data_IF_683879741355
#
_entry.id   IF_683879741355
#
_cell.length_a   1.000
_cell.length_b   1.000
_cell.length_c   1.000
_cell.angle_alpha   90.00
_cell.angle_beta   90.00
_cell.angle_gamma   90.00
#
_symmetry.space_group_name_H-M   'P 1'
#
loop_
_entity.id
_entity.type
_entity.pdbx_description
1 polymer ?
#
# COMPACT_ATOMS: atom_id res chain seq x y z
N UNK A 1 -34.72 -7.34 -86.11
CA UNK A 1 -33.69 -8.26 -85.32
C UNK A 1 -34.27 -9.13 -84.12
N UNK A 2 -34.02 -10.19 -84.19
CA UNK A 2 -34.65 -10.91 -83.37
C UNK A 2 -33.95 -10.83 -81.56
N UNK A 3 -35.02 -10.44 -80.58
CA UNK A 3 -34.76 -10.16 -79.44
C UNK A 3 -35.24 -11.94 -79.01
N UNK A 4 -33.70 -12.49 -79.48
CA UNK A 4 -34.04 -13.90 -78.38
C UNK A 4 -33.87 -14.05 -77.10
N UNK A 5 -35.23 -14.33 -76.61
CA UNK A 5 -35.35 -14.89 -75.00
C UNK A 5 -34.72 -16.19 -74.69
N UNK A 6 -33.75 -15.60 -73.78
CA UNK A 6 -32.58 -16.41 -73.44
C UNK A 6 -33.22 -17.32 -72.14
N UNK A 7 -33.68 -18.38 -72.03
CA UNK A 7 -33.99 -18.99 -70.60
C UNK A 7 -33.08 -18.66 -69.94
N UNK A 8 -33.88 -18.93 -68.21
CA UNK A 8 -32.87 -18.27 -67.41
C UNK A 8 -31.74 -19.68 -66.74
N UNK A 9 -30.82 -19.50 -66.84
CA UNK A 9 -29.86 -20.37 -66.68
C UNK A 9 -28.76 -20.34 -67.78
N UNK A 10 -29.32 -20.17 -69.18
CA UNK A 10 -28.37 -20.15 -70.15
C UNK A 10 -27.11 -19.20 -70.49
N UNK A 11 -26.08 -19.84 -71.14
CA UNK A 11 -24.77 -19.18 -70.96
C UNK A 11 -25.04 -17.75 -72.12
N UNK A 12 -25.00 -16.84 -72.16
CA UNK A 12 -24.87 -15.45 -72.83
C UNK A 12 -23.60 -15.55 -73.80
N UNK A 13 -23.93 -15.24 -74.89
CA UNK A 13 -22.95 -15.50 -76.56
C UNK A 13 -22.02 -14.32 -76.17
N UNK A 14 -21.91 -13.43 -75.32
CA UNK A 14 -20.71 -12.51 -75.16
C UNK A 14 -19.84 -12.26 -74.34
N UNK A 15 -20.48 -12.89 -73.72
CA UNK A 15 -19.51 -12.28 -72.17
C UNK A 15 -19.49 -13.74 -70.70
N UNK A 16 -18.66 -13.93 -70.73
CA UNK A 16 -18.71 -15.31 -69.41
C UNK A 16 -19.63 -15.38 -68.34
N UNK A 17 -21.16 -15.79 -68.66
CA UNK A 17 -22.30 -15.69 -67.54
C UNK A 17 -23.17 -15.93 -67.95
N UNK A 18 -24.36 -15.86 -66.92
CA UNK A 18 -25.70 -16.62 -67.14
C UNK A 18 -26.78 -15.70 -67.41
N UNK A 19 -27.75 -15.88 -67.70
CA UNK A 19 -28.91 -15.18 -67.72
C UNK A 19 -29.75 -15.23 -66.42
N UNK A 20 -30.52 -14.54 -66.07
CA UNK A 20 -30.98 -13.84 -64.66
C UNK A 20 -32.33 -14.24 -65.08
N UNK A 21 -33.29 -13.76 -64.47
CA UNK A 21 -34.85 -14.52 -64.25
C UNK A 21 -35.47 -12.99 -65.52
N UNK A 22 -34.62 -12.42 -65.16
CA UNK A 22 -35.23 -10.79 -66.42
C UNK A 22 -34.85 -10.61 -67.07
N UNK A 23 -34.19 -11.89 -68.06
CA UNK A 23 -33.38 -12.28 -69.36
C UNK A 23 -32.06 -10.78 -69.34
N UNK A 24 -31.79 -10.81 -68.17
CA UNK A 24 -30.18 -9.78 -67.69
C UNK A 24 -29.08 -10.64 -67.66
N UNK A 25 -28.15 -10.66 -68.71
CA UNK A 25 -26.72 -11.11 -68.93
C UNK A 25 -26.33 -10.54 -67.66
N UNK A 26 -25.74 -11.47 -67.05
CA UNK A 26 -25.15 -11.00 -65.38
C UNK A 26 -23.04 -12.20 -65.72
N UNK A 27 -22.83 -11.02 -65.79
CA UNK A 27 -21.01 -11.58 -65.87
C UNK A 27 -21.12 -12.13 -64.55
N UNK A 28 -20.02 -13.47 -64.54
CA UNK A 28 -19.01 -14.49 -63.64
C UNK A 28 -17.84 -13.64 -63.27
N UNK A 29 -18.52 -12.14 -62.40
CA UNK A 29 -16.90 -11.46 -62.06
C UNK A 29 -16.42 -11.60 -61.28
N UNK A 30 -15.12 -12.30 -61.03
CA UNK A 30 -14.59 -13.21 -60.21
C UNK A 30 -13.82 -11.90 -58.78
N UNK A 31 -14.79 -11.28 -58.53
CA UNK A 31 -14.45 -10.19 -57.49
C UNK A 31 -15.47 -10.40 -56.42
N UNK A 32 -14.61 -10.32 -55.38
CA UNK A 32 -15.04 -11.20 -54.03
C UNK A 32 -16.35 -9.88 -53.69
N UNK A 33 -17.49 -10.41 -52.63
CA UNK A 33 -18.56 -10.10 -52.55
C UNK A 33 -18.24 -8.50 -51.70
N UNK A 34 -16.97 -8.40 -51.16
CA UNK A 34 -16.29 -7.13 -50.18
C UNK A 34 -16.42 -5.88 -51.23
N UNK A 35 -15.82 -6.24 -52.79
CA UNK A 35 -15.59 -5.20 -53.95
C UNK A 35 -17.25 -4.32 -54.22
N UNK A 36 -17.80 -5.67 -54.40
CA UNK A 36 -19.19 -5.12 -54.55
C UNK A 36 -19.75 -4.03 -53.65
N UNK A 37 -19.18 -3.94 -52.11
CA UNK A 37 -19.90 -3.29 -50.94
C UNK A 37 -19.59 -2.16 -51.21
N UNK A 38 -18.12 -1.84 -51.52
CA UNK A 38 -17.26 -0.58 -51.97
C UNK A 38 -17.21 -0.05 -52.94
N UNK A 39 -18.09 -0.33 -54.19
CA UNK A 39 -18.54 0.48 -55.39
C UNK A 39 -19.06 1.71 -55.10
N UNK A 40 -18.55 2.60 -55.92
CA UNK A 40 -18.74 4.11 -56.20
C UNK A 40 -20.58 3.98 -56.03
N UNK A 41 -21.31 3.38 -56.60
CA UNK A 41 -23.05 3.15 -56.49
C UNK A 41 -23.48 3.10 -55.35
N UNK A 42 -22.60 2.30 -54.38
CA UNK A 42 -23.31 1.43 -53.05
C UNK A 42 -22.57 2.36 -52.47
N UNK A 43 -21.83 3.02 -52.47
CA UNK A 43 -21.16 4.08 -51.68
C UNK A 43 -22.40 5.29 -51.50
N UNK A 44 -22.87 5.81 -52.72
CA UNK A 44 -23.77 6.88 -52.63
C UNK A 44 -25.43 6.52 -52.63
N UNK A 45 -25.73 5.11 -52.27
CA UNK A 45 -26.67 4.40 -52.18
C UNK A 45 -26.31 4.51 -49.86
N UNK A 46 -25.86 4.37 -49.29
CA UNK A 46 -25.37 4.28 -48.29
C UNK A 46 -25.15 5.98 -47.37
N UNK A 47 -24.59 7.02 -48.16
CA UNK A 47 -24.89 8.35 -47.91
C UNK A 47 -26.37 8.74 -48.04
N UNK A 48 -27.26 8.27 -49.09
CA UNK A 48 -28.33 8.85 -48.76
C UNK A 48 -29.10 8.01 -47.39
N UNK A 49 -28.98 6.97 -47.37
CA UNK A 49 -29.38 5.64 -46.12
C UNK A 49 -28.91 6.35 -45.20
N UNK A 50 -27.61 6.61 -44.70
CA UNK A 50 -27.33 7.42 -43.43
C UNK A 50 -27.85 8.78 -43.49
N UNK A 51 -27.61 9.70 -44.41
CA UNK A 51 -28.40 10.92 -44.22
C UNK A 51 -29.94 11.26 -43.89
N UNK A 52 -30.93 9.73 -43.62
CA UNK A 52 -32.04 9.48 -43.53
C UNK A 52 -32.11 8.89 -41.88
N UNK A 53 -30.84 7.83 -41.76
CA UNK A 53 -31.46 6.79 -40.65
C UNK A 53 -30.07 7.43 -39.22
N UNK A 54 -29.33 8.03 -39.64
CA UNK A 54 -27.92 8.50 -38.80
C UNK A 54 -28.77 8.49 -37.29
N UNK A 55 -29.27 9.52 -36.78
CA UNK A 55 -30.15 9.29 -35.55
C UNK A 55 -30.56 7.93 -34.95
N UNK A 56 -31.41 7.15 -36.04
CA UNK A 56 -31.44 5.95 -35.51
C UNK A 56 -30.20 4.90 -34.96
N UNK A 57 -29.25 5.04 -35.71
CA UNK A 57 -28.16 4.57 -35.58
C UNK A 57 -27.53 4.80 -33.83
N UNK A 58 -27.25 6.77 -33.74
CA UNK A 58 -26.85 7.22 -32.94
C UNK A 58 -27.89 6.67 -31.57
N UNK A 59 -29.04 6.82 -31.14
CA UNK A 59 -29.71 6.70 -30.17
C UNK A 59 -30.12 5.19 -30.16
N UNK A 60 -29.51 4.44 -31.04
CA UNK A 60 -29.36 2.61 -30.20
C UNK A 60 -27.75 2.91 -30.06
N UNK A 61 -26.74 3.37 -30.56
CA UNK A 61 -25.12 3.10 -29.90
C UNK A 61 -25.54 3.76 -28.07
N UNK A 62 -25.98 5.40 -28.30
CA UNK A 62 -26.28 5.56 -26.98
C UNK A 62 -26.90 5.11 -25.51
N UNK A 63 -28.43 4.00 -26.15
CA UNK A 63 -29.32 2.99 -25.20
C UNK A 63 -27.95 2.42 -24.76
N UNK A 64 -27.19 1.57 -25.87
CA UNK A 64 -26.57 0.42 -25.53
C UNK A 64 -25.26 0.81 -24.38
N UNK A 65 -24.53 1.93 -24.81
CA UNK A 65 -23.45 2.81 -23.91
C UNK A 65 -24.51 2.60 -22.40
N UNK A 66 -25.93 3.06 -22.31
CA UNK A 66 -26.73 3.29 -20.99
C UNK A 66 -26.83 1.94 -20.51
N UNK A 67 -27.44 1.17 -20.78
CA UNK A 67 -27.36 -0.35 -20.74
C UNK A 67 -26.02 -1.10 -20.08
N UNK A 68 -24.67 -0.83 -21.10
CA UNK A 68 -23.66 -1.57 -19.97
C UNK A 68 -23.22 -0.46 -18.65
N UNK A 69 -23.61 0.97 -19.11
CA UNK A 69 -23.14 1.38 -17.83
C UNK A 69 -24.05 1.11 -16.59
N UNK A 70 -25.39 0.95 -17.05
CA UNK A 70 -26.32 0.80 -15.47
C UNK A 70 -26.31 -1.02 -15.28
N UNK A 71 -25.49 -1.92 -16.18
CA UNK A 71 -24.84 -3.46 -15.52
C UNK A 71 -23.76 -3.22 -15.10
N UNK A 72 -22.86 -2.27 -15.22
CA UNK A 72 -21.56 -2.16 -14.54
C UNK A 72 -21.79 -1.32 -13.41
N UNK A 73 -22.41 -1.11 -13.08
CA UNK A 73 -23.12 -0.14 -11.67
C UNK A 73 -23.56 -1.37 -10.64
N UNK A 74 -24.53 -1.84 -11.11
CA UNK A 74 -25.85 -3.01 -10.67
C UNK A 74 -24.49 -3.86 -10.49
N UNK A 75 -23.36 -4.49 -10.98
CA UNK A 75 -22.51 -5.37 -10.90
C UNK A 75 -21.84 -4.81 -9.50
N UNK A 76 -21.22 -3.12 -9.27
CA UNK A 76 -20.50 -3.20 -7.85
C UNK A 76 -21.49 -3.60 -6.72
N UNK A 77 -22.19 -4.32 -6.88
CA UNK A 77 -23.03 -3.82 -5.62
C UNK A 77 -22.70 -5.27 -4.51
N UNK A 78 -22.25 -6.87 -5.77
CA UNK A 78 -21.87 -8.17 -4.63
C UNK A 78 -20.49 -8.18 -4.36
N UNK A 79 -20.13 -6.62 -3.44
CA UNK A 79 -18.83 -7.07 -2.75
C UNK A 79 -19.40 -7.54 -1.51
N UNK A 80 -18.48 -8.99 -1.64
CA UNK A 80 -18.60 -9.88 -0.22
C UNK A 80 -18.91 -9.36 0.91
N UNK A 81 -20.23 -9.05 1.38
CA UNK A 81 -20.48 -9.14 2.68
C UNK A 81 -19.71 -9.68 3.74
N UNK A 82 -19.24 -11.11 3.64
CA UNK A 82 -18.48 -11.48 4.46
C UNK A 82 -16.94 -11.57 4.55
N UNK A 83 -16.04 -10.34 3.57
CA UNK A 83 -15.03 -10.44 3.73
C UNK A 83 -14.59 -9.26 4.55
N UNK A 84 -15.88 -8.27 4.28
CA UNK A 84 -15.88 -7.53 5.21
C UNK A 84 -16.06 -7.61 6.99
N UNK A 85 -17.03 -8.53 6.97
CA UNK A 85 -17.17 -9.10 8.38
C UNK A 85 -15.89 -9.62 8.72
N UNK A 86 -15.41 -10.27 8.20
CA UNK A 86 -14.12 -10.92 8.30
C UNK A 86 -12.58 -10.47 8.30
N UNK A 87 -12.99 -8.87 7.75
CA UNK A 87 -11.92 -8.06 8.28
C UNK A 87 -12.47 -7.25 9.54
N UNK A 88 -13.24 -6.74 10.01
CA UNK A 88 -13.89 -6.24 11.18
C UNK A 88 -13.51 -7.03 12.53
N UNK A 89 -14.09 -8.44 12.16
CA UNK A 89 -14.09 -9.19 13.52
C UNK A 89 -12.32 -9.24 13.37
N UNK A 90 -11.27 -9.42 12.49
CA UNK A 90 -9.75 -9.16 12.76
C UNK A 90 -9.63 -8.23 13.48
N UNK A 91 -9.78 -7.23 13.28
CA UNK A 91 -9.54 -5.61 13.27
C UNK A 91 -10.37 -5.70 15.09
N UNK A 92 -10.87 -6.04 15.47
CA UNK A 92 -11.80 -5.88 16.66
C UNK A 92 -10.85 -6.90 17.92
N UNK A 93 -10.03 -8.64 17.39
CA UNK A 93 -8.95 -9.17 17.85
C UNK A 93 -7.73 -8.58 18.23
N UNK A 94 -7.24 -7.41 17.27
CA UNK A 94 -6.34 -6.44 17.24
C UNK A 94 -6.69 -5.57 18.59
N UNK A 95 -7.42 -4.99 18.36
CA UNK A 95 -8.27 -3.77 19.51
C UNK A 95 -8.07 -4.19 20.70
N UNK A 96 -8.55 -5.20 20.94
CA UNK A 96 -8.69 -6.26 22.35
C UNK A 96 -7.44 -6.75 22.92
N UNK A 97 -6.23 -7.17 21.80
CA UNK A 97 -4.93 -7.11 22.28
C UNK A 97 -4.23 -6.10 22.65
N UNK A 98 -4.34 -5.30 22.16
CA UNK A 98 -4.11 -4.00 22.44
C UNK A 98 -4.30 -3.07 23.70
N UNK A 99 -5.53 -2.97 23.75
CA UNK A 99 -5.76 -2.66 25.11
C UNK A 99 -5.36 -3.92 26.19
N UNK A 100 -5.49 -5.05 26.28
CA UNK A 100 -4.50 -5.61 27.33
C UNK A 100 -3.12 -5.53 26.98
N UNK A 101 -2.56 -5.29 26.27
CA UNK A 101 -1.23 -5.06 26.75
C UNK A 101 -1.24 -3.29 27.55
N UNK A 102 -2.32 -2.34 26.95
CA UNK A 102 -2.24 -1.06 27.60
C UNK A 102 -2.51 -0.93 29.14
N UNK A 103 -3.16 -2.08 29.55
CA UNK A 103 -3.42 -2.15 30.87
C UNK A 103 -2.72 -2.46 31.85
N UNK A 104 -1.60 -3.58 31.13
CA UNK A 104 -0.40 -4.19 31.58
C UNK A 104 0.16 -3.06 32.07
N UNK A 105 0.95 -2.13 30.64
CA UNK A 105 1.73 -1.05 31.13
C UNK A 105 1.15 -0.14 32.24
N UNK A 106 0.12 0.22 32.31
CA UNK A 106 -0.52 1.18 33.05
C UNK A 106 -0.21 0.35 35.07
N UNK A 107 -0.34 -1.22 34.71
CA UNK A 107 -0.07 -1.46 36.10
C UNK A 107 1.14 -1.40 36.16
N UNK A 108 1.98 -1.61 35.59
CA UNK A 108 3.66 -1.53 35.49
C UNK A 108 3.85 -0.25 36.38
N UNK A 109 3.54 0.10 35.49
CA UNK A 109 3.70 1.86 35.79
C UNK A 109 3.25 2.29 36.87
N UNK A 110 2.05 1.58 37.52
CA UNK A 110 1.84 2.39 39.12
C UNK A 110 2.69 1.49 40.00
N UNK A 111 3.18 0.30 40.28
CA UNK A 111 3.89 -0.87 40.75
C UNK A 111 5.96 -0.31 40.89
N UNK A 112 5.62 0.72 39.46
CA UNK A 112 6.86 1.76 39.72
C UNK A 112 6.42 2.42 40.30
N UNK A 113 5.48 3.47 40.32
CA UNK A 113 5.19 5.15 41.59
C UNK A 113 4.92 4.58 42.50
N UNK A 114 3.95 3.20 43.15
CA UNK A 114 4.16 2.59 44.40
C UNK A 114 5.92 2.59 44.76
N UNK A 115 6.37 1.88 44.34
CA UNK A 115 8.21 1.69 44.12
C UNK A 115 8.86 3.20 44.43
N UNK A 116 8.71 3.92 43.66
CA UNK A 116 9.33 5.57 43.99
C UNK A 116 8.85 5.95 45.20
N UNK A 117 7.67 5.96 44.87
CA UNK A 117 7.20 6.53 46.89
C UNK A 117 7.68 6.22 47.98
N UNK A 118 7.85 4.89 47.95
CA UNK A 118 8.84 3.79 49.17
C UNK A 118 9.85 4.49 49.25
N UNK A 119 10.00 4.48 48.06
CA UNK A 119 11.67 4.94 47.89
C UNK A 119 12.16 6.40 48.32
N UNK A 120 11.14 6.80 48.34
CA UNK A 120 11.17 8.97 48.45
C UNK A 120 11.09 8.60 49.97
N UNK A 121 10.14 7.82 50.55
CA UNK A 121 9.68 7.45 52.35
C UNK A 121 10.78 7.37 52.77
N UNK A 122 11.75 6.29 52.24
CA UNK A 122 13.44 5.86 52.80
C UNK A 122 14.16 6.59 52.97
N UNK A 123 14.01 7.87 51.93
CA UNK A 123 15.23 8.76 51.80
C UNK A 123 14.84 10.00 52.80
N UNK A 124 13.18 10.40 53.43
CA UNK A 124 13.36 11.37 53.84
C UNK A 124 13.08 11.05 55.24
N UNK A 125 12.90 9.26 55.67
CA UNK A 125 13.26 8.89 57.11
C UNK A 125 15.30 9.00 57.05
N UNK A 126 15.73 9.50 56.38
CA UNK A 126 17.34 9.47 56.28
C UNK A 126 17.90 8.73 56.48
N UNK A 127 17.62 7.65 55.37
CA UNK A 127 17.96 6.67 55.14
C UNK A 127 18.52 6.60 53.31
N UNK A 128 19.13 7.59 53.26
CA UNK A 128 19.46 7.43 51.90
C UNK A 128 20.75 6.73 51.73
N UNK A 129 20.94 6.17 51.48
CA UNK A 129 22.29 5.70 51.31
C UNK A 129 23.50 6.05 50.59
N UNK A 130 24.73 6.48 51.50
CA UNK A 130 25.58 7.32 51.61
C UNK A 130 26.51 6.44 50.63
N UNK A 131 26.21 5.18 49.98
CA UNK A 131 26.90 4.89 48.94
C UNK A 131 26.21 5.37 47.46
N UNK A 132 25.23 5.73 47.57
CA UNK A 132 24.28 6.38 45.87
C UNK A 132 25.49 8.07 46.10
N UNK A 133 25.56 8.79 46.67
CA UNK A 133 26.29 10.27 46.81
C UNK A 133 27.84 9.60 46.74
N UNK A 134 28.29 8.26 47.32
CA UNK A 134 29.74 7.63 47.03
C UNK A 134 29.79 7.23 45.67
N UNK A 135 28.67 7.10 44.80
CA UNK A 135 28.72 6.42 43.71
C UNK A 135 29.10 7.63 42.73
N UNK A 136 28.11 8.57 42.71
CA UNK A 136 28.28 9.56 41.85
C UNK A 136 29.66 10.44 42.51
N UNK A 137 30.34 10.75 43.74
CA UNK A 137 31.44 11.44 43.63
C UNK A 137 32.78 10.15 42.92
N UNK A 138 32.26 9.08 42.87
CA UNK A 138 33.29 8.10 42.16
C UNK A 138 32.60 8.65 40.87
N UNK A 139 32.04 8.16 40.15
CA UNK A 139 31.91 8.47 38.88
C UNK A 139 31.68 9.92 37.85
N UNK A 140 31.82 10.59 38.77
CA UNK A 140 32.45 12.50 38.61
C UNK A 140 34.36 12.49 38.76
N UNK A 141 34.60 11.75 39.46
CA UNK A 141 35.80 11.57 39.65
C UNK A 141 36.47 10.89 38.61
N UNK A 142 35.64 9.93 37.92
CA UNK A 142 35.65 9.12 36.47
C UNK A 142 35.78 9.77 35.19
N UNK A 143 34.42 10.62 35.64
CA UNK A 143 34.16 11.43 33.83
C UNK A 143 34.23 12.97 34.29
N UNK A 144 35.34 13.82 34.55
CA UNK A 144 35.68 14.79 34.70
C UNK A 144 35.38 16.13 33.71
N UNK A 145 35.50 15.01 32.64
CA UNK A 145 34.72 16.19 31.70
C UNK A 145 33.04 16.40 31.32
N UNK A 146 32.38 15.16 32.15
CA UNK A 146 30.83 15.06 31.83
C UNK A 146 30.54 16.07 33.12
N UNK A 147 29.47 16.97 32.90
CA UNK A 147 28.80 18.04 33.87
C UNK A 147 28.34 16.99 34.98
N UNK A 148 27.84 17.53 36.16
CA UNK A 148 27.58 16.88 37.09
C UNK A 148 25.83 16.59 36.67
N UNK A 149 25.53 17.50 36.16
CA UNK A 149 23.82 17.17 35.99
C UNK A 149 23.40 15.79 34.77
N UNK A 150 24.31 15.79 34.29
CA UNK A 150 24.28 14.47 33.48
C UNK A 150 24.62 13.13 33.78
N UNK A 151 25.35 12.92 34.69
CA UNK A 151 26.56 12.59 35.61
C UNK A 151 25.32 11.58 36.84
N UNK A 152 24.48 12.88 37.01
CA UNK A 152 23.39 12.48 38.43
C UNK A 152 22.07 12.14 37.13
N UNK A 153 21.35 12.54 36.07
CA UNK A 153 20.41 11.85 35.09
C UNK A 153 20.99 10.82 34.92
N UNK A 154 21.86 10.07 34.23
CA UNK A 154 22.53 9.09 33.89
C UNK A 154 22.88 7.75 35.35
N UNK A 155 23.21 8.64 36.41
CA UNK A 155 23.37 7.22 37.50
C UNK A 155 22.05 7.28 37.99
N UNK A 156 20.69 8.17 37.73
CA UNK A 156 19.12 8.00 38.54
C UNK A 156 18.63 6.90 37.35
N UNK A 157 19.39 7.11 35.86
CA UNK A 157 18.51 5.98 34.86
C UNK A 157 19.19 4.71 35.05
N UNK A 158 20.15 4.54 35.41
CA UNK A 158 20.82 3.33 35.48
C UNK A 158 20.77 2.35 36.77
N UNK A 159 20.83 0.81 36.70
CA UNK A 159 20.17 -0.18 37.58
C UNK A 159 21.89 -0.34 38.48
N UNK A 160 23.09 0.20 38.15
CA UNK A 160 24.31 0.34 38.48
C UNK A 160 25.33 0.74 37.96
N UNK A 161 26.12 0.68 38.98
CA UNK A 161 27.33 1.91 38.26
C UNK A 161 27.78 2.13 37.29
N UNK A 162 28.11 0.58 37.09
CA UNK A 162 28.76 -0.20 35.62
C UNK A 162 28.08 0.16 34.60
N UNK A 163 26.75 -0.03 34.88
CA UNK A 163 25.48 0.17 33.42
C UNK A 163 26.08 2.19 33.44
N UNK A 164 26.14 2.64 34.40
CA UNK A 164 26.05 4.32 34.35
C UNK A 164 27.35 4.55 33.62
N UNK A 165 28.60 3.81 33.69
CA UNK A 165 29.61 4.01 32.90
C UNK A 165 29.94 3.90 31.89
N UNK A 166 28.85 2.70 31.16
CA UNK A 166 28.96 2.20 29.96
C UNK A 166 28.34 3.32 29.07
N UNK A 167 26.84 4.04 29.47
CA UNK A 167 26.11 4.99 29.09
C UNK A 167 27.02 6.11 28.92
N UNK A 168 28.19 6.26 29.97
CA UNK A 168 28.54 7.56 29.82
C UNK A 168 29.84 7.77 28.56
N UNK A 169 30.30 6.46 28.37
CA UNK A 169 31.09 6.27 27.27
C UNK A 169 30.46 6.01 26.20
N UNK A 170 29.41 5.69 26.07
CA UNK A 170 28.66 5.72 24.54
C UNK A 170 28.08 7.25 24.16
N UNK A 171 27.78 7.91 25.45
CA UNK A 171 27.76 9.53 25.20
C UNK A 171 28.96 9.96 24.85
N UNK A 172 30.24 9.75 24.83
CA UNK A 172 30.98 10.32 24.16
C UNK A 172 32.03 10.56 25.11
N UNK A 173 32.31 10.59 26.45
CA UNK A 173 32.32 11.06 27.42
C UNK A 173 33.73 10.50 28.16
N UNK A 174 35.33 10.50 28.02
CA UNK A 174 36.29 9.61 28.09
C UNK A 174 36.45 9.38 29.54
N UNK A 175 36.66 8.14 30.14
CA UNK A 175 37.19 7.71 31.51
C UNK A 175 38.86 8.38 31.23
N UNK A 176 38.89 9.08 32.61
CA UNK A 176 40.26 9.63 33.42
C UNK A 176 41.28 8.46 33.63
N UNK A 177 41.87 7.90 32.81
CA UNK A 177 43.18 7.10 33.39
C UNK A 177 43.81 6.95 34.51
N UNK A 178 43.35 6.53 35.54
CA UNK A 178 43.61 6.14 36.72
C UNK A 178 44.98 5.46 36.81
N UNK A 179 46.04 6.56 36.98
CA UNK A 179 47.79 6.09 37.23
C UNK A 179 47.63 5.63 38.53
N UNK A 180 47.74 3.98 38.45
CA UNK A 180 48.32 3.39 39.74
C UNK A 180 49.18 3.57 40.35
N UNK A 181 49.79 4.34 41.11
CA UNK A 181 51.10 4.11 41.79
C UNK A 181 51.28 3.79 42.72
N UNK A 182 51.91 2.40 42.18
CA UNK A 182 52.20 1.22 43.05
C UNK A 182 53.12 2.16 44.34
N UNK A 183 52.94 2.46 45.12
CA UNK A 183 53.51 3.03 46.66
C UNK A 183 53.58 1.49 46.94
N UNK A 184 55.09 1.10 46.88
CA UNK A 184 56.16 0.09 47.82
C UNK A 184 55.76 0.00 49.34
N UNK A 185 55.04 -1.49 48.97
CA UNK A 185 55.52 -1.94 50.71
C UNK A 185 56.35 -2.28 50.49
N UNK A 186 58.10 -1.68 50.50
CA UNK A 186 58.96 -1.78 51.33
C UNK A 186 59.01 -1.97 52.86
N UNK A 187 57.97 -3.07 53.10
CA UNK A 187 58.43 -3.59 54.81
C UNK A 187 59.91 -4.16 55.14
N UNK A 188 60.74 -2.97 55.40
CA UNK A 188 62.18 -3.32 56.55
C UNK A 188 61.51 -3.46 57.78
N UNK A 189 62.20 -4.96 57.96
CA UNK A 189 62.59 -5.20 58.98
C UNK A 189 62.63 -6.89 59.46
#
# INVERSE_FOLDING_TARGET
>A
MNILQIKPGERCNSVTGYCDNNSKCVSKSDTSAMERIFSEETGDEIKKWFGKYWYYVFTGMTLLAFLVLVFVATKKKTENVQLDAFRLGRLENFVDSAEAEISQQVDNLKEKEDNFEKMIESIQRGDESIDYVKAIGRLTTFFPTAPVHIVTEIARKSTSESVAVRFLILKGYPVRKVVVNELSTTITA
#
